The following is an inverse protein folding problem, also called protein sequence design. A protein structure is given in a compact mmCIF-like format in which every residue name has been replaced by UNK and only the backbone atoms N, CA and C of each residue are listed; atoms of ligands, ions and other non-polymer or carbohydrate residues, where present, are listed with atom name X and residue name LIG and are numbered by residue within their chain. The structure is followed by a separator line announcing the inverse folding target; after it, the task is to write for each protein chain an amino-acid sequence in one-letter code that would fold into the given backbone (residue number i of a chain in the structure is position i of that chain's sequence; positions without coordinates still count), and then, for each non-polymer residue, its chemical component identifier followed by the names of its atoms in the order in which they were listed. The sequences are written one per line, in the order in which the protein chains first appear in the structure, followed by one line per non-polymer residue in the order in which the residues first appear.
data_IF_319662565425
#
_entry.id   IF_319662565425
#
_cell.length_a   1.000
_cell.length_b   1.000
_cell.length_c   1.000
_cell.angle_alpha   90.00
_cell.angle_beta   90.00
_cell.angle_gamma   90.00
#
_symmetry.space_group_name_H-M   'P 1'
#
loop_
_entity.id
_entity.type
_entity.pdbx_description
1 polymer ?
#
# COMPACT_ATOMS: atom_id res chain seq x y z
N UNK A 1 2.35 -1.60 -17.32
CA UNK A 1 2.34 -0.44 -17.91
C UNK A 1 0.82 -0.27 -18.14
N UNK A 2 0.67 0.67 -17.58
CA UNK A 2 -1.18 1.62 -17.23
C UNK A 2 -1.33 1.61 -18.44
N UNK A 3 -0.82 2.23 -19.71
CA UNK A 3 -1.04 2.20 -20.90
C UNK A 3 -1.33 1.38 -21.86
N UNK A 4 -1.15 0.52 -21.20
CA UNK A 4 -1.13 -1.31 -22.30
C UNK A 4 -2.38 -1.31 -21.73
N UNK A 5 -2.00 -1.63 -20.52
CA UNK A 5 -3.50 -1.90 -19.70
C UNK A 5 -5.10 -1.50 -19.96
N UNK A 6 -4.92 -0.37 -20.15
CA UNK A 6 -6.13 0.57 -20.64
C UNK A 6 -6.20 0.43 -22.05
N UNK A 7 -5.35 -0.41 -22.91
CA UNK A 7 -5.58 0.12 -24.65
C UNK A 7 -4.98 1.34 -25.11
N UNK A 8 -4.45 2.15 -23.97
CA UNK A 8 -4.14 4.15 -24.29
C UNK A 8 -3.08 3.90 -25.50
N UNK A 9 -2.84 5.23 -26.14
CA UNK A 9 -1.32 5.82 -27.08
C UNK A 9 -0.56 5.52 -25.86
N UNK A 10 0.60 5.13 -26.20
CA UNK A 10 1.85 5.30 -25.38
C UNK A 10 2.83 6.38 -25.46
N UNK A 11 2.36 7.45 -25.60
CA UNK A 11 2.10 9.03 -25.27
C UNK A 11 1.36 9.64 -24.48
N UNK A 12 0.58 8.59 -23.95
CA UNK A 12 -0.64 9.05 -22.46
C UNK A 12 0.47 9.95 -21.57
N UNK A 13 -0.10 10.43 -20.74
CA UNK A 13 0.84 10.74 -19.66
C UNK A 13 -0.17 10.64 -18.53
N UNK A 14 0.99 10.12 -17.33
CA UNK A 14 0.29 10.21 -16.39
C UNK A 14 0.91 10.30 -14.78
N UNK A 15 0.34 10.70 -13.90
CA UNK A 15 1.50 11.24 -12.70
C UNK A 15 1.98 10.14 -11.66
N UNK A 16 3.04 9.73 -11.74
CA UNK A 16 4.02 9.00 -10.80
C UNK A 16 4.21 9.40 -9.43
N UNK A 17 3.99 9.03 -8.35
CA UNK A 17 4.61 9.75 -7.41
C UNK A 17 5.17 8.38 -6.16
N UNK A 18 6.44 8.68 -5.92
CA UNK A 18 7.36 7.44 -5.19
C UNK A 18 7.89 7.97 -3.69
N UNK A 19 7.50 6.68 -3.12
CA UNK A 19 7.74 6.72 -1.41
C UNK A 19 9.22 6.48 -1.06
N UNK A 20 10.44 6.90 -0.92
CA UNK A 20 11.84 6.62 -0.17
C UNK A 20 11.81 6.06 1.60
N UNK A 21 12.72 5.60 1.78
CA UNK A 21 13.27 5.16 2.62
C UNK A 21 14.69 5.04 2.59
N UNK A 22 15.51 5.91 3.67
CA UNK A 22 16.75 5.81 3.42
C UNK A 22 17.58 5.45 2.34
N UNK A 23 16.75 6.60 1.59
CA UNK A 23 17.40 6.93 -0.30
C UNK A 23 17.12 5.95 -1.38
N UNK A 24 16.02 4.76 -1.18
CA UNK A 24 15.47 3.86 -1.44
C UNK A 24 14.35 3.81 -1.67
N UNK A 25 13.64 3.40 -3.11
CA UNK A 25 12.44 3.69 -3.53
C UNK A 25 11.67 2.18 -2.74
N UNK A 26 10.64 2.77 -1.62
CA UNK A 26 10.18 1.67 -1.07
C UNK A 26 8.59 1.32 -2.34
N UNK A 27 7.93 2.65 -2.43
CA UNK A 27 6.35 2.43 -3.53
C UNK A 27 6.86 3.10 -4.19
N UNK A 28 5.51 2.79 -5.27
CA UNK A 28 5.38 3.49 -6.18
C UNK A 28 3.76 3.94 -6.26
N UNK A 29 3.38 4.99 -6.80
CA UNK A 29 1.70 5.13 -6.98
C UNK A 29 2.18 5.86 -8.10
N UNK A 30 0.64 4.93 -9.33
CA UNK A 30 0.61 5.57 -10.12
C UNK A 30 -0.60 6.05 -11.01
N UNK A 31 -0.79 7.33 -11.11
CA UNK A 31 -2.13 7.65 -11.12
C UNK A 31 -2.70 6.90 -12.17
N UNK A 32 -4.23 6.35 -12.43
CA UNK A 32 -4.56 5.91 -13.08
C UNK A 32 -5.56 6.73 -14.23
N UNK A 33 -5.57 6.49 -15.50
CA UNK A 33 -6.29 7.53 -16.19
C UNK A 33 -7.99 7.72 -16.04
N UNK A 34 -8.42 8.81 -16.75
CA UNK A 34 -9.91 8.72 -16.50
C UNK A 34 -11.08 8.06 -16.56
N UNK A 35 -10.21 7.07 -17.66
CA UNK A 35 -11.75 5.60 -18.14
C UNK A 35 -11.75 4.86 -17.21
N UNK A 36 -10.35 4.85 -15.77
CA UNK A 36 -10.29 3.82 -15.37
C UNK A 36 -11.79 4.10 -14.23
N UNK A 37 -11.75 2.77 -13.85
CA UNK A 37 -12.82 2.94 -12.82
C UNK A 37 -12.65 1.70 -11.76
N UNK A 38 -13.43 2.41 -10.31
CA UNK A 38 -12.69 1.29 -9.30
C UNK A 38 -13.37 0.28 -9.41
N UNK A 39 -12.56 -0.88 -8.54
CA UNK A 39 -13.26 -2.40 -8.42
C UNK A 39 -14.54 -2.23 -7.42
N UNK A 40 -15.12 -2.80 -7.36
CA UNK A 40 -16.41 -3.17 -6.32
C UNK A 40 -15.58 -3.42 -5.02
N UNK A 41 -16.25 -2.68 -4.14
CA UNK A 41 -15.72 -3.26 -2.60
C UNK A 41 -17.10 -3.86 -1.80
N UNK A 42 -16.60 -5.08 -0.81
CA UNK A 42 -17.96 -5.50 -0.41
C UNK A 42 -17.12 -5.06 1.37
N UNK A 43 -18.23 -4.46 2.33
CA UNK A 43 -18.24 -4.81 3.99
C UNK A 43 -17.34 -6.27 4.23
N UNK A 44 -16.58 -6.31 4.90
CA UNK A 44 -16.21 -7.52 5.64
C UNK A 44 -15.34 -8.20 4.83
N UNK A 45 -14.60 -7.80 3.44
CA UNK A 45 -14.11 -7.99 2.58
C UNK A 45 -12.66 -7.79 2.55
N UNK A 46 -11.62 -8.06 1.79
CA UNK A 46 -10.43 -7.27 2.15
C UNK A 46 -10.77 -6.65 0.32
N UNK A 47 -9.78 -5.42 0.21
CA UNK A 47 -10.01 -4.62 -0.69
C UNK A 47 -9.84 -5.84 -2.17
N UNK A 48 -10.30 -5.30 -3.48
CA UNK A 48 -9.86 -6.29 -4.51
C UNK A 48 -8.22 -5.93 -5.13
N UNK A 49 -8.08 -6.73 -6.22
CA UNK A 49 -6.23 -6.36 -6.40
C UNK A 49 -5.24 -7.05 -5.15
N UNK A 50 -4.55 -6.45 -5.46
CA UNK A 50 -3.47 -6.72 -4.34
C UNK A 50 -3.86 -5.91 -3.17
N UNK A 51 -4.64 -6.65 -2.50
CA UNK A 51 -5.01 -6.31 -0.78
C UNK A 51 -4.29 -6.05 -0.36
N UNK A 52 -3.25 -6.46 0.21
CA UNK A 52 -2.28 -5.88 1.31
C UNK A 52 -0.76 -5.91 0.88
N UNK A 53 0.18 -4.75 1.05
CA UNK A 53 1.55 -5.12 1.17
C UNK A 53 2.28 -4.71 2.37
N UNK A 54 2.93 -5.69 2.89
CA UNK A 54 3.94 -5.61 3.87
C UNK A 54 5.24 -4.66 3.35
N UNK A 55 5.46 -4.24 4.61
CA UNK A 55 6.60 -3.12 4.94
C UNK A 55 7.45 -3.79 6.52
N UNK A 56 8.63 -3.92 6.24
CA UNK A 56 9.30 -3.65 7.49
C UNK A 56 9.82 -2.28 7.36
N UNK A 57 9.49 -1.52 8.62
CA UNK A 57 9.88 -0.29 8.67
C UNK A 57 9.84 -0.16 10.32
N UNK A 58 11.13 -0.74 11.13
CA UNK A 58 11.67 -0.30 12.70
C UNK A 58 11.85 0.92 13.01
N UNK A 59 12.03 1.92 12.18
CA UNK A 59 12.08 2.97 12.72
C UNK A 59 10.76 4.15 12.82
N UNK A 60 9.60 3.58 12.18
CA UNK A 60 8.52 4.09 12.45
C UNK A 60 8.01 4.42 13.57
N UNK A 61 7.62 5.95 13.86
CA UNK A 61 6.70 6.53 15.03
C UNK A 61 5.50 5.57 15.45
N UNK A 62 5.07 4.86 16.00
CA UNK A 62 3.57 4.05 16.04
C UNK A 62 2.70 5.23 16.60
N UNK A 63 3.57 6.11 17.62
CA UNK A 63 2.39 7.23 18.06
C UNK A 63 1.60 8.29 17.06
N UNK A 64 2.73 8.35 15.82
CA UNK A 64 1.88 9.58 14.90
C UNK A 64 1.24 8.91 14.13
N UNK A 65 1.07 7.38 13.96
CA UNK A 65 0.40 6.60 12.67
C UNK A 65 -1.27 6.57 13.29
N UNK A 66 -2.02 6.46 12.08
CA UNK A 66 -3.61 6.95 12.27
C UNK A 66 -3.71 5.40 11.57
N UNK A 67 -3.31 4.10 12.56
CA UNK A 67 -3.58 3.00 12.52
C UNK A 67 -5.30 2.56 12.25
N UNK A 68 -5.41 1.60 11.25
CA UNK A 68 -6.26 0.57 10.81
C UNK A 68 -6.63 -0.02 12.29
N UNK A 69 -5.31 -1.33 12.10
CA UNK A 69 -5.37 -1.81 13.19
C UNK A 69 -4.18 -1.41 13.75
N UNK A 70 -4.08 -1.36 15.33
CA UNK A 70 -3.19 -1.06 16.13
C UNK A 70 -1.96 -2.23 15.86
N UNK A 71 -0.69 -1.66 16.57
CA UNK A 71 0.39 -2.90 16.04
C UNK A 71 0.44 -3.47 17.31
N UNK A 72 0.40 -4.81 17.16
CA UNK A 72 0.75 -5.99 17.98
C UNK A 72 1.68 -6.96 17.70
N UNK A 73 2.10 -7.61 18.62
CA UNK A 73 3.24 -8.22 18.75
C UNK A 73 3.20 -9.92 17.91
N UNK A 74 3.79 -10.27 17.13
CA UNK A 74 3.33 -11.40 16.21
C UNK A 74 4.48 -12.28 16.28
N UNK A 75 4.41 -13.55 16.26
CA UNK A 75 5.47 -15.02 16.26
C UNK A 75 5.53 -14.92 14.94
N UNK A 76 6.28 -16.36 14.59
CA UNK A 76 6.46 -16.32 13.13
C UNK A 76 7.87 -16.30 12.46
N UNK A 77 8.38 -16.78 11.64
CA UNK A 77 9.56 -16.21 10.96
C UNK A 77 9.35 -15.17 10.38
N UNK A 78 8.17 -15.17 9.93
CA UNK A 78 8.43 -13.07 8.63
C UNK A 78 8.27 -12.14 10.38
N UNK A 79 7.76 -12.52 11.44
CA UNK A 79 7.23 -11.46 11.87
C UNK A 79 8.44 -11.74 13.32
N UNK A 80 8.92 -12.64 13.52
CA UNK A 80 10.65 -12.60 14.74
C UNK A 80 9.95 -11.85 16.25
N UNK A 81 8.64 -12.03 17.01
CA UNK A 81 7.85 -10.85 17.85
C UNK A 81 8.00 -9.61 17.79
N UNK A 82 8.01 -9.37 16.40
CA UNK A 82 8.08 -7.81 16.52
C UNK A 82 6.57 -7.15 16.35
N UNK A 83 6.69 -5.94 16.96
CA UNK A 83 4.99 -5.18 16.58
C UNK A 83 4.75 -5.01 15.48
N UNK A 84 2.97 -5.44 15.14
CA UNK A 84 2.90 -5.70 13.06
C UNK A 84 1.65 -4.52 13.74
N UNK A 85 1.06 -3.93 12.39
CA UNK A 85 0.45 -2.92 12.79
C UNK A 85 0.01 -2.66 10.91
N UNK A 86 -1.44 -2.46 11.02
CA UNK A 86 -1.63 -1.83 9.37
C UNK A 86 -2.03 -0.66 9.11
N UNK A 87 -2.05 -0.11 8.40
CA UNK A 87 -2.59 0.98 7.81
C UNK A 87 -3.60 1.00 6.73
N UNK A 88 -4.51 2.37 6.36
CA UNK A 88 -5.02 2.23 5.30
C UNK A 88 -4.71 3.47 4.77
N UNK A 89 -4.60 3.19 3.03
CA UNK A 89 -4.01 4.41 2.17
C UNK A 89 -5.18 5.10 1.88
N UNK A 90 -5.69 6.57 1.59
CA UNK A 90 -6.50 6.93 1.36
C UNK A 90 -8.02 6.20 0.09
N UNK A 91 -6.34 5.73 -0.60
CA UNK A 91 -7.96 4.91 -1.68
C UNK A 91 -7.99 4.06 -1.35
N UNK A 92 -8.19 3.09 0.02
CA UNK A 92 -8.57 1.66 0.77
C UNK A 92 -7.35 1.08 0.64
N UNK A 93 -6.49 1.01 0.03
CA UNK A 93 -5.16 -0.06 0.06
C UNK A 93 -4.63 -0.47 1.36
N UNK A 94 -4.48 -1.67 1.93
CA UNK A 94 -4.12 -1.97 3.51
C UNK A 94 -1.94 -2.20 3.66
N UNK A 95 -1.91 -1.54 4.09
CA UNK A 95 0.02 -1.82 4.46
C UNK A 95 0.20 -2.03 5.66
N UNK A 96 0.38 -3.61 5.87
CA UNK A 96 0.96 -4.67 7.10
C UNK A 96 2.57 -3.87 7.30
N UNK A 97 2.69 -2.99 8.32
CA UNK A 97 4.08 -2.51 8.61
C UNK A 97 4.53 -3.38 10.02
N UNK A 98 5.55 -3.95 9.66
CA UNK A 98 6.37 -4.70 10.77
C UNK A 98 7.23 -3.74 11.32
N UNK A 99 7.24 -3.37 12.59
CA UNK A 99 8.11 -2.37 13.32
C UNK A 99 9.26 -3.00 13.76
#
# INVERSE_FOLDING_TARGET
MISKAFDLPASSIHSIATAKWQGQICLEFDEYPPESSARPTHPGELPPGVSVCTLSFPAIDAKKCNWFSKPTTREGVIYGGRPVGVLKTPEGSLLEIIG
#
